data_IF_163437022947
#
_entry.id   IF_163437022947
#
_cell.length_a   1.000
_cell.length_b   1.000
_cell.length_c   1.000
_cell.angle_alpha   90.00
_cell.angle_beta   90.00
_cell.angle_gamma   90.00
#
_symmetry.space_group_name_H-M   'P 1'
#
loop_
_entity.id
_entity.type
_entity.pdbx_description
1 polymer ?
#
# COMPACT_ATOMS: atom_id res chain seq x y z
N UNK A 1 7.16 31.54 -4.24
CA UNK A 1 8.25 31.76 -3.04
C UNK A 1 7.02 31.57 -1.83
N UNK A 2 6.30 30.21 -1.45
CA UNK A 2 5.41 30.50 -0.39
C UNK A 2 5.87 29.90 0.32
N UNK A 3 6.19 30.61 2.03
CA UNK A 3 6.77 29.77 2.95
C UNK A 3 6.11 28.86 3.52
N UNK A 4 6.44 27.26 3.15
CA UNK A 4 6.05 26.37 3.86
C UNK A 4 6.21 26.19 5.08
N UNK A 5 5.10 26.45 5.86
CA UNK A 5 5.08 26.54 7.01
C UNK A 5 5.69 24.91 7.81
N UNK A 6 6.78 24.93 8.74
CA UNK A 6 6.86 23.87 9.40
C UNK A 6 5.69 22.72 9.61
N UNK A 7 5.89 21.59 9.53
CA UNK A 7 4.62 20.76 9.99
C UNK A 7 4.34 20.72 11.46
N UNK A 8 3.30 20.76 11.60
CA UNK A 8 2.35 21.13 13.12
C UNK A 8 2.28 19.74 13.49
N UNK A 9 2.56 18.65 12.77
CA UNK A 9 1.87 17.13 13.29
C UNK A 9 2.89 16.38 12.38
N UNK A 10 2.41 15.17 12.38
CA UNK A 10 3.34 13.76 11.37
C UNK A 10 3.33 14.20 10.40
N UNK A 11 4.30 14.27 9.61
CA UNK A 11 4.32 14.47 8.00
C UNK A 11 4.40 12.83 7.39
N UNK A 12 3.03 12.43 7.34
CA UNK A 12 3.13 11.53 6.18
C UNK A 12 3.54 11.36 4.67
N UNK A 13 4.59 10.72 4.14
CA UNK A 13 5.42 10.60 2.65
C UNK A 13 4.71 9.13 1.66
N UNK A 14 4.05 9.22 0.76
CA UNK A 14 4.20 7.84 0.26
C UNK A 14 5.07 7.48 -0.43
N UNK A 15 6.19 8.24 -0.65
CA UNK A 15 7.34 7.88 -1.46
C UNK A 15 8.69 8.12 -0.85
N UNK A 16 9.50 7.58 -1.45
CA UNK A 16 11.01 7.90 -0.68
C UNK A 16 12.11 9.11 -1.33
N UNK A 17 11.28 9.72 -2.01
CA UNK A 17 11.71 10.53 -3.12
C UNK A 17 11.94 11.80 -1.65
N UNK A 18 12.44 12.73 -1.83
CA UNK A 18 13.08 14.00 -0.64
C UNK A 18 11.96 14.95 -1.36
N UNK A 19 11.41 14.92 -2.46
CA UNK A 19 10.13 15.77 -2.89
C UNK A 19 9.25 15.08 -3.01
N UNK A 20 8.44 13.78 -2.46
CA UNK A 20 7.36 13.23 -3.04
C UNK A 20 6.55 14.14 -2.30
N UNK A 21 4.65 13.58 -2.27
CA UNK A 21 3.68 13.73 -1.82
C UNK A 21 3.59 13.45 -0.45
N UNK A 22 3.45 14.89 0.44
CA UNK A 22 3.54 14.69 1.94
C UNK A 22 1.91 15.10 2.36
N UNK A 23 1.86 14.57 3.44
CA UNK A 23 0.20 14.94 4.12
C UNK A 23 1.10 15.19 5.50
N UNK A 24 0.35 16.48 6.55
CA UNK A 24 0.29 16.50 7.17
C UNK A 24 -0.75 15.52 8.31
N UNK A 25 -0.45 15.06 8.99
CA UNK A 25 -1.62 13.88 9.34
C UNK A 25 -2.60 14.73 10.29
N UNK A 26 -2.67 15.86 11.39
CA UNK A 26 -2.67 16.93 12.10
C UNK A 26 -3.49 17.65 11.21
N UNK A 27 -3.30 18.34 10.25
CA UNK A 27 -4.11 19.19 9.84
C UNK A 27 -5.41 18.52 8.60
N UNK A 28 -5.12 17.03 8.63
CA UNK A 28 -5.53 16.09 7.44
C UNK A 28 -6.96 15.96 8.50
N UNK A 29 -6.56 15.76 9.73
CA UNK A 29 -7.46 15.09 11.31
C UNK A 29 -8.65 16.85 11.65
N UNK A 30 -8.18 17.80 11.53
CA UNK A 30 -8.37 18.92 11.41
C UNK A 30 -9.75 19.11 10.33
N UNK A 31 -9.44 19.05 9.28
CA UNK A 31 -9.54 19.46 8.33
C UNK A 31 -11.13 18.33 8.02
N UNK A 32 -10.94 16.81 8.66
CA UNK A 32 -12.07 15.36 8.48
C UNK A 32 -13.01 16.16 9.69
N UNK A 33 -12.60 16.88 10.94
CA UNK A 33 -13.41 17.27 11.91
C UNK A 33 -14.29 18.46 11.46
N UNK A 34 -13.65 19.74 10.98
CA UNK A 34 -14.65 20.32 10.20
C UNK A 34 -15.37 19.65 9.14
N UNK A 35 -15.74 18.87 8.01
CA UNK A 35 -16.30 18.19 7.41
C UNK A 35 -17.23 16.95 8.51
N UNK A 36 -17.23 17.40 9.84
CA UNK A 36 -18.25 16.45 11.11
C UNK A 36 -17.55 15.14 11.04
N UNK A 37 -16.10 14.96 10.87
CA UNK A 37 -15.70 13.49 11.27
C UNK A 37 -15.20 13.47 11.89
N UNK A 38 -15.57 12.78 13.05
CA UNK A 38 -14.88 13.23 14.44
C UNK A 38 -13.88 11.85 14.86
N UNK A 39 -12.87 11.80 15.94
CA UNK A 39 -11.98 10.93 16.21
C UNK A 39 -13.00 9.68 17.08
N UNK A 40 -12.50 8.35 17.04
CA UNK A 40 -11.48 7.85 16.64
C UNK A 40 -11.46 7.68 15.32
N UNK A 41 -10.84 7.91 13.88
CA UNK A 41 -10.38 7.63 12.65
C UNK A 41 -9.27 6.72 12.34
N UNK A 42 -9.54 5.97 11.31
CA UNK A 42 -8.64 4.86 10.67
C UNK A 42 -8.50 5.26 9.36
N UNK A 43 -7.29 5.91 8.95
CA UNK A 43 -6.34 6.30 7.84
C UNK A 43 -5.69 5.11 7.12
N UNK A 44 -6.61 4.94 5.81
CA UNK A 44 -5.42 3.58 5.18
C UNK A 44 -5.25 4.58 3.80
N UNK A 45 -3.95 3.47 3.90
CA UNK A 45 -2.70 4.47 2.80
C UNK A 45 -2.52 2.97 2.38
N UNK A 46 -3.34 2.27 1.20
CA UNK A 46 -2.91 1.13 0.29
C UNK A 46 -1.66 1.12 -0.39
N UNK A 47 -1.35 2.57 -0.76
CA UNK A 47 0.21 2.45 -1.65
C UNK A 47 0.99 2.80 -0.80
N UNK A 48 1.60 2.52 0.46
CA UNK A 48 2.46 2.22 1.46
C UNK A 48 2.64 0.51 1.47
N UNK A 49 1.56 -0.39 1.63
CA UNK A 49 1.73 -1.59 1.06
C UNK A 49 2.17 -2.23 0.25
N UNK A 50 1.55 -1.84 -1.43
CA UNK A 50 2.14 -1.55 -2.69
C UNK A 50 3.62 -1.05 -2.81
N UNK A 51 4.09 -0.41 -2.28
CA UNK A 51 5.60 -0.05 -2.09
C UNK A 51 6.64 -0.91 -1.16
N UNK A 52 5.94 -1.33 -0.40
CA UNK A 52 6.56 -2.40 0.42
C UNK A 52 6.53 -3.58 -0.37
N UNK A 53 5.71 -4.07 -0.99
CA UNK A 53 5.58 -5.06 -2.32
C UNK A 53 6.91 -4.77 -3.22
N UNK A 54 6.78 -3.45 -3.60
CA UNK A 54 7.90 -3.08 -4.85
C UNK A 54 8.94 -3.53 -3.84
N UNK A 55 9.79 -2.91 -2.94
CA UNK A 55 10.83 -3.12 -2.12
C UNK A 55 10.81 -4.72 -2.05
N UNK A 56 10.42 -5.43 -1.27
CA UNK A 56 10.36 -6.69 -1.51
C UNK A 56 11.02 -7.54 -2.48
N UNK A 57 10.03 -6.58 -3.96
CA UNK A 57 10.09 -7.83 -5.23
C UNK A 57 11.69 -7.36 -5.61
N UNK A 58 12.27 -5.83 -5.37
CA UNK A 58 13.38 -5.21 -5.91
C UNK A 58 14.50 -6.12 -4.77
N UNK A 59 14.58 -6.48 -3.50
CA UNK A 59 15.30 -6.91 -2.28
C UNK A 59 15.99 -8.33 -3.14
N UNK A 60 14.65 -9.28 -3.19
CA UNK A 60 14.61 -10.40 -3.98
C UNK A 60 15.47 -10.69 -5.65
N UNK A 61 14.91 -9.89 -6.66
CA UNK A 61 15.86 -9.37 -7.64
C UNK A 61 17.30 -9.35 -7.68
N UNK A 62 17.78 -8.57 -6.70
CA UNK A 62 18.87 -7.97 -6.46
C UNK A 62 19.79 -9.41 -6.15
N UNK A 63 19.00 -9.74 -5.31
CA UNK A 63 19.81 -11.55 -5.06
C UNK A 63 19.56 -12.25 -5.89
N UNK A 64 18.78 -12.56 -6.67
CA UNK A 64 18.50 -13.70 -7.65
C UNK A 64 20.03 -13.01 -8.88
N UNK A 65 20.07 -11.64 -8.90
CA UNK A 65 21.08 -11.10 -9.74
C UNK A 65 22.45 -11.88 -8.97
N UNK A 66 23.00 -11.77 -8.10
CA UNK A 66 23.77 -11.41 -7.21
C UNK A 66 24.42 -13.06 -7.09
N UNK A 67 23.48 -14.09 -6.99
CA UNK A 67 23.67 -15.45 -6.69
C UNK A 67 23.85 -16.08 -8.48
N UNK A 68 23.18 -16.01 -8.86
CA UNK A 68 22.87 -16.07 -10.41
C UNK A 68 21.95 -17.54 -10.47
N UNK A 69 20.64 -16.95 -9.75
CA UNK A 69 20.05 -18.27 -9.85
C UNK A 69 18.92 -17.97 -11.36
N UNK A 70 18.55 -18.97 -11.69
CA UNK A 70 18.29 -19.13 -13.12
C UNK A 70 15.98 -18.80 -13.08
N UNK A 71 15.81 -19.20 -12.17
CA UNK A 71 14.37 -18.88 -11.61
C UNK A 71 13.88 -17.16 -10.96
N UNK A 72 12.44 -16.47 -11.07
CA UNK A 72 11.98 -15.52 -10.51
C UNK A 72 11.74 -15.63 -9.40
N UNK A 73 11.46 -14.66 -8.27
CA UNK A 73 10.57 -14.64 -7.48
C UNK A 73 9.48 -13.96 -7.71
N UNK A 74 8.51 -15.04 -7.52
CA UNK A 74 6.91 -14.62 -7.22
C UNK A 74 6.26 -14.39 -6.02
N UNK A 75 5.75 -13.17 -5.22
CA UNK A 75 5.35 -13.13 -4.33
C UNK A 75 4.26 -13.11 -4.00
N UNK A 76 3.34 -13.25 -2.89
CA UNK A 76 2.07 -13.60 -3.27
C UNK A 76 1.18 -12.92 -1.37
N UNK A 77 0.50 -11.82 -2.06
CA UNK A 77 -0.34 -11.23 -0.29
C UNK A 77 -1.15 -12.11 0.22
N UNK A 78 -0.94 -12.68 1.53
CA UNK A 78 -2.26 -13.71 1.66
C UNK A 78 -3.15 -12.84 2.87
N UNK A 79 -4.56 -13.42 1.79
CA UNK A 79 -5.66 -12.35 2.48
C UNK A 79 -6.66 -12.03 3.50
N UNK A 80 -6.05 -13.39 3.87
CA UNK A 80 -6.26 -13.65 5.38
C UNK A 80 -5.62 -12.39 6.70
N UNK A 81 -4.34 -11.95 5.93
CA UNK A 81 -3.71 -11.24 7.13
C UNK A 81 -4.68 -9.51 6.86
N UNK A 82 -5.48 -9.22 6.23
CA UNK A 82 -5.92 -8.31 6.24
C UNK A 82 -6.97 -8.19 4.97
N UNK A 83 -8.40 -8.15 5.63
CA UNK A 83 -9.09 -8.93 4.35
C UNK A 83 -9.95 -7.25 3.93
N UNK A 84 -9.38 -5.92 4.06
CA UNK A 84 -10.24 -4.97 3.84
C UNK A 84 -9.95 -5.03 2.22
N UNK A 85 -11.10 -4.63 1.63
CA UNK A 85 -11.53 -4.22 0.15
C UNK A 85 -10.43 -3.34 -0.44
N UNK A 86 -10.37 -2.40 -0.29
CA UNK A 86 -9.37 -1.30 -0.92
C UNK A 86 -8.16 -1.62 -0.79
N UNK A 87 -7.74 -2.61 0.66
CA UNK A 87 -6.24 -2.89 0.34
C UNK A 87 -5.85 -4.23 -0.60
N UNK A 88 -7.00 -5.13 -0.50
CA UNK A 88 -6.62 -6.10 -1.74
C UNK A 88 -6.81 -5.45 -3.36
N UNK A 89 -8.16 -4.67 -3.49
CA UNK A 89 -7.75 -3.89 -4.68
C UNK A 89 -6.28 -3.38 -5.68
N UNK A 90 -5.89 -2.44 -4.17
CA UNK A 90 -4.48 -1.91 -4.69
C UNK A 90 -3.46 -2.96 -4.93
N UNK A 91 -3.26 -4.13 -3.77
CA UNK A 91 -2.37 -5.12 -4.04
C UNK A 91 -2.57 -5.46 -5.46
N UNK A 92 -3.74 -6.19 -5.57
CA UNK A 92 -4.40 -6.74 -7.00
C UNK A 92 -3.77 -5.70 -8.05
N UNK A 93 -4.23 -4.68 -8.07
CA UNK A 93 -3.88 -3.80 -9.49
C UNK A 93 -2.72 -3.68 -9.28
N UNK A 94 -1.49 -3.40 -8.13
CA UNK A 94 -0.37 -3.22 -8.46
C UNK A 94 0.46 -4.77 -9.01
N UNK A 95 -0.29 -5.71 -8.64
CA UNK A 95 0.33 -7.18 -9.25
C UNK A 95 -0.23 -7.55 -10.08
N UNK A 96 -1.45 -6.75 -11.07
CA UNK A 96 -1.19 -7.18 -12.48
C UNK A 96 -0.17 -6.48 -13.42
N UNK A 97 0.56 -5.40 -12.79
CA UNK A 97 1.93 -4.90 -13.52
C UNK A 97 3.16 -5.75 -13.55
N UNK A 98 3.14 -5.97 -11.95
CA UNK A 98 4.46 -6.66 -10.81
C UNK A 98 4.69 -8.61 -11.53
N UNK A 99 3.44 -9.04 -11.21
CA UNK A 99 3.32 -10.64 -11.21
C UNK A 99 3.20 -10.43 -9.78
N UNK A 100 2.58 -10.15 -9.03
CA UNK A 100 2.44 -10.32 -7.77
C UNK A 100 1.22 -10.45 -7.59
N UNK A 101 1.00 -12.31 -6.78
CA UNK A 101 -0.33 -12.71 -6.28
C UNK A 101 -0.93 -12.32 -4.87
N UNK A 102 -2.14 -13.13 -5.23
CA UNK A 102 -3.05 -12.74 -4.01
C UNK A 102 -3.42 -14.58 -3.83
N UNK A 103 -3.46 -14.82 -2.31
CA UNK A 103 -3.42 -16.16 -1.44
C UNK A 103 -4.60 -15.97 -0.71
N UNK A 104 -5.99 -16.95 -1.08
CA UNK A 104 -7.04 -17.24 -0.24
C UNK A 104 -6.83 -18.88 0.48
N UNK A 105 -7.21 -18.41 1.68
CA UNK A 105 -7.30 -19.88 2.41
C UNK A 105 -8.75 -20.17 2.45
N UNK A 106 -9.83 -19.59 2.26
CA UNK A 106 -10.79 -19.98 2.77
C UNK A 106 -12.20 -19.71 0.61
N UNK A 107 -13.29 -19.90 1.12
CA UNK A 107 -14.10 -19.69 -0.10
C UNK A 107 -14.71 -18.32 0.41
N UNK A 108 -14.70 -17.51 1.66
CA UNK A 108 -15.18 -16.39 1.61
C UNK A 108 -14.23 -15.23 1.40
N UNK A 109 -12.89 -15.56 1.65
CA UNK A 109 -11.37 -15.15 0.79
C UNK A 109 -11.70 -15.08 -0.72
N UNK A 110 -12.01 -16.25 -1.24
CA UNK A 110 -12.06 -16.23 -2.72
C UNK A 110 -12.84 -15.51 -3.39
N UNK A 111 -14.48 -15.28 -3.01
CA UNK A 111 -15.59 -14.90 -3.02
C UNK A 111 -15.33 -12.89 -2.60
N UNK A 112 -14.48 -12.39 -1.89
CA UNK A 112 -14.06 -10.99 -1.97
C UNK A 112 -13.01 -11.05 -2.46
N UNK A 113 -11.86 -11.70 -3.20
CA UNK A 113 -11.11 -11.51 -3.99
C UNK A 113 -11.52 -11.34 -5.63
N UNK A 114 -12.55 -12.13 -5.87
CA UNK A 114 -13.70 -12.20 -7.19
C UNK A 114 -14.18 -11.16 -7.41
N UNK A 115 -14.78 -10.27 -5.67
CA UNK A 115 -15.64 -9.55 -6.21
C UNK A 115 -14.94 -7.85 -6.29
N UNK A 116 -13.80 -7.95 -5.63
CA UNK A 116 -12.76 -6.70 -6.03
C UNK A 116 -11.81 -6.44 -6.90
N UNK A 117 -12.04 -7.76 -7.86
CA UNK A 117 -10.72 -7.89 -8.99
C UNK A 117 -11.57 -6.72 -10.27
N UNK A 118 -10.84 -6.15 -11.00
CA UNK A 118 -11.33 -5.31 -12.09
C UNK A 118 -11.45 -6.45 -12.59
N UNK A 119 -12.49 -6.39 -13.81
CA UNK A 119 -13.07 -7.20 -15.02
C UNK A 119 -12.10 -7.51 -15.72
#
# INVERSE_FOLDING_TARGET
MESAGLPRGVLFSCSHAEDGPSVDVHELVESLGERGLQTPLILRFPEIACHRIGQLQSAFREAISLWGYSNAFHGVFPVKANQDADLVRAVAAHGASTGYGLEVGSRAELALVLGVLPP
#
